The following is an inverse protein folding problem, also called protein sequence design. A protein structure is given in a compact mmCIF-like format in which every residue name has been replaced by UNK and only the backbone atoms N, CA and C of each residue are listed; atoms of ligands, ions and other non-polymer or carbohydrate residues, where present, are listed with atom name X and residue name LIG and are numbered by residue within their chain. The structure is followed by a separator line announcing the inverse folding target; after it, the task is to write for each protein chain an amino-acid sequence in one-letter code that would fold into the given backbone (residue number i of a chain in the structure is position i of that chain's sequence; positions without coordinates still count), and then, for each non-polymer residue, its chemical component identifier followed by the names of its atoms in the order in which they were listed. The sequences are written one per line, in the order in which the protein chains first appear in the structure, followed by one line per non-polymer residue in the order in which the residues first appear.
data_IF_060582557146
#
_entry.id   IF_060582557146
#
_cell.length_a   1.000
_cell.length_b   1.000
_cell.length_c   1.000
_cell.angle_alpha   90.00
_cell.angle_beta   90.00
_cell.angle_gamma   90.00
#
_symmetry.space_group_name_H-M   'P 1'
#
loop_
_entity.id
_entity.type
_entity.pdbx_description
1 polymer ?
#
# COMPACT_ATOMS: atom_id res chain seq x y z
N UNK A 1 15.34 23.11 5.00
CA UNK A 1 16.51 22.77 4.57
C UNK A 1 17.84 21.52 5.16
N UNK A 2 17.30 21.72 6.93
CA UNK A 2 18.32 20.99 7.49
C UNK A 2 18.24 19.11 7.13
N UNK A 3 17.50 18.65 6.84
CA UNK A 3 17.17 17.07 6.56
C UNK A 3 17.93 16.50 5.27
N UNK A 4 18.60 17.11 4.56
CA UNK A 4 19.30 16.47 3.77
C UNK A 4 20.36 16.04 4.37
N UNK A 5 21.21 17.12 4.72
CA UNK A 5 22.71 16.84 5.21
C UNK A 5 22.92 15.64 6.43
N UNK A 6 21.75 15.11 7.40
CA UNK A 6 22.01 14.46 7.83
C UNK A 6 21.47 13.19 7.84
N UNK A 7 21.33 13.13 6.71
CA UNK A 7 20.97 11.70 5.24
C UNK A 7 22.58 10.68 4.79
N UNK A 8 22.85 12.00 4.53
CA UNK A 8 24.59 11.24 3.83
C UNK A 8 25.37 10.77 5.14
N UNK A 9 25.42 11.50 6.47
CA UNK A 9 26.19 11.21 7.11
C UNK A 9 26.23 10.01 7.91
N UNK A 10 24.95 9.51 8.44
CA UNK A 10 24.11 8.17 8.57
C UNK A 10 24.73 7.21 7.55
N UNK A 11 24.67 7.44 5.91
CA UNK A 11 25.01 6.50 5.39
C UNK A 11 26.54 5.96 5.74
N UNK A 12 27.02 6.59 5.67
CA UNK A 12 28.90 6.75 5.94
C UNK A 12 29.04 5.97 7.59
N UNK A 13 28.41 6.56 8.38
CA UNK A 13 28.95 5.80 9.45
C UNK A 13 28.43 4.02 9.60
N UNK A 14 26.86 3.33 8.88
CA UNK A 14 26.64 2.29 8.52
C UNK A 14 27.88 1.54 8.04
N UNK A 15 27.89 2.66 6.52
CA UNK A 15 29.11 1.35 5.68
C UNK A 15 30.25 1.59 6.42
N UNK A 16 30.78 2.49 7.06
CA UNK A 16 32.07 2.62 8.15
C UNK A 16 31.99 1.20 9.13
N UNK A 17 30.73 1.19 10.15
CA UNK A 17 30.66 -0.23 10.79
C UNK A 17 30.75 -1.20 10.16
N UNK A 18 30.43 -1.34 9.02
CA UNK A 18 29.99 -2.95 7.71
C UNK A 18 31.75 -3.13 7.46
N UNK A 19 32.18 -1.83 6.97
CA UNK A 19 33.73 -2.25 6.65
C UNK A 19 34.46 -2.68 7.71
N UNK A 20 34.41 -2.03 9.56
CA UNK A 20 35.41 -2.32 10.18
C UNK A 20 34.88 -3.64 10.17
N UNK A 21 33.41 -4.46 10.51
CA UNK A 21 33.50 -5.92 10.83
C UNK A 21 33.69 -6.54 10.18
N UNK A 22 33.88 -6.52 8.50
CA UNK A 22 34.70 -7.44 7.73
C UNK A 22 36.02 -7.34 8.14
N UNK A 23 36.73 -6.39 8.54
CA UNK A 23 38.02 -6.11 8.51
C UNK A 23 38.19 -6.75 9.65
N UNK A 24 37.50 -7.02 10.47
CA UNK A 24 37.82 -7.66 12.13
C UNK A 24 37.86 -9.02 12.12
N UNK A 25 36.77 -9.19 11.27
CA UNK A 25 36.09 -10.47 11.20
C UNK A 25 37.53 -11.59 10.39
N UNK A 26 38.17 -10.47 9.14
CA UNK A 26 39.20 -11.19 8.23
C UNK A 26 40.19 -10.91 9.06
N UNK A 27 40.46 -10.56 10.18
CA UNK A 27 42.30 -10.18 10.82
C UNK A 27 41.58 -11.59 12.07
N UNK A 28 40.74 -12.16 12.50
CA UNK A 28 40.52 -13.09 13.59
C UNK A 28 40.06 -12.56 14.86
N UNK A 29 39.74 -10.94 14.63
CA UNK A 29 39.41 -10.61 15.95
C UNK A 29 37.73 -10.65 16.38
N UNK A 30 37.27 -11.70 16.75
CA UNK A 30 35.77 -12.53 16.82
C UNK A 30 35.60 -11.22 17.80
N UNK A 31 35.90 -11.03 19.02
CA UNK A 31 35.27 -10.17 20.52
C UNK A 31 34.82 -8.95 19.67
N UNK A 32 36.08 -7.96 18.30
CA UNK A 32 35.46 -6.74 18.13
C UNK A 32 34.35 -7.00 16.70
N UNK A 33 34.95 -8.11 16.23
CA UNK A 33 33.51 -7.89 15.26
C UNK A 33 32.34 -8.31 15.61
N UNK A 34 32.32 -9.03 16.73
CA UNK A 34 31.02 -9.20 17.83
C UNK A 34 30.67 -8.31 18.44
N UNK A 35 31.00 -7.24 18.63
CA UNK A 35 30.46 -5.62 19.60
C UNK A 35 30.24 -5.13 17.84
N UNK A 36 31.45 -4.65 17.32
CA UNK A 36 30.78 -3.99 15.65
C UNK A 36 29.44 -4.63 15.33
N UNK A 37 28.94 -5.70 15.33
CA UNK A 37 27.89 -6.08 14.68
C UNK A 37 26.99 -5.80 15.86
N UNK A 38 26.86 -6.14 16.87
CA UNK A 38 26.05 -5.69 18.02
C UNK A 38 25.67 -4.06 17.31
N UNK A 39 26.48 -3.20 17.85
CA UNK A 39 26.05 -2.01 17.30
C UNK A 39 25.88 -1.56 15.61
N UNK A 40 26.04 -2.23 14.81
CA UNK A 40 25.43 -2.42 13.38
C UNK A 40 23.97 -2.55 13.71
N UNK A 41 23.58 -3.99 14.45
CA UNK A 41 22.45 -4.25 14.53
C UNK A 41 21.35 -3.17 15.21
N UNK A 42 22.14 -2.48 15.92
CA UNK A 42 21.55 -1.43 16.93
C UNK A 42 20.89 -0.23 16.57
N UNK A 43 22.07 -0.03 15.50
CA UNK A 43 21.78 1.48 14.67
C UNK A 43 20.65 1.13 13.64
N UNK A 44 20.54 0.11 12.94
CA UNK A 44 19.42 -0.32 12.23
C UNK A 44 18.43 -0.54 12.75
N UNK A 45 18.12 -0.95 13.67
CA UNK A 45 16.78 -0.90 14.56
C UNK A 45 16.28 0.83 15.02
N UNK A 46 17.48 1.19 15.64
CA UNK A 46 17.18 3.05 15.76
C UNK A 46 16.72 3.13 14.60
N UNK A 47 17.41 3.29 13.44
CA UNK A 47 16.47 3.92 11.98
C UNK A 47 15.43 3.26 11.53
N UNK A 48 15.22 1.96 11.96
CA UNK A 48 13.50 1.62 11.39
C UNK A 48 12.80 2.59 12.36
N UNK A 49 13.02 2.65 13.98
CA UNK A 49 11.90 3.26 14.97
C UNK A 49 12.06 4.85 14.10
N UNK A 50 12.93 5.23 13.95
CA UNK A 50 13.00 7.14 13.18
C UNK A 50 12.17 6.97 12.33
N UNK A 51 12.46 5.90 11.15
CA UNK A 51 11.51 5.93 9.87
C UNK A 51 10.21 5.59 9.91
N UNK A 52 10.00 4.63 11.24
CA UNK A 52 8.54 4.73 11.43
C UNK A 52 8.05 5.95 12.16
N UNK A 53 8.67 6.73 12.64
CA UNK A 53 8.09 7.81 13.75
C UNK A 53 7.72 9.50 12.59
N UNK A 54 8.61 9.07 11.82
CA UNK A 54 8.61 9.83 10.84
C UNK A 54 7.55 9.81 9.19
N UNK A 55 6.92 8.65 9.59
CA UNK A 55 6.11 7.79 8.27
C UNK A 55 6.59 7.66 7.10
N UNK A 56 7.71 7.34 7.26
CA UNK A 56 8.34 6.72 6.22
C UNK A 56 8.78 5.29 6.13
N UNK A 57 7.55 4.86 5.35
CA UNK A 57 7.26 3.30 5.64
C UNK A 57 8.18 2.19 4.65
N UNK A 58 8.99 3.10 3.66
CA UNK A 58 9.90 2.34 2.48
C UNK A 58 10.75 2.19 3.23
N UNK A 59 11.56 2.90 3.46
CA UNK A 59 12.95 3.05 4.23
C UNK A 59 13.13 2.66 5.77
N UNK A 60 11.91 2.32 6.43
CA UNK A 60 11.74 1.62 7.42
C UNK A 60 11.97 -0.29 7.34
N UNK A 61 11.43 -0.42 5.83
CA UNK A 61 10.95 -1.72 5.58
C UNK A 61 12.80 -1.87 5.16
N UNK A 62 13.34 -1.00 4.42
CA UNK A 62 14.80 -1.33 3.33
C UNK A 62 15.71 -1.25 4.47
N UNK A 63 15.89 -0.95 5.86
CA UNK A 63 16.44 -0.92 7.03
C UNK A 63 16.34 -2.07 7.53
N UNK A 64 14.77 -2.72 8.05
CA UNK A 64 14.81 -4.02 8.52
C UNK A 64 14.87 -5.12 8.20
N UNK A 65 14.67 -4.70 6.47
CA UNK A 65 15.25 -6.25 5.52
C UNK A 65 16.91 -6.45 5.86
N UNK A 66 17.47 -5.20 5.42
CA UNK A 66 19.09 -5.76 5.55
C UNK A 66 19.33 -5.62 7.04
N UNK A 67 18.77 -5.53 8.49
CA UNK A 67 18.89 -5.98 9.63
C UNK A 67 18.98 -7.61 9.94
N UNK A 68 17.71 -7.81 8.88
CA UNK A 68 17.75 -9.60 8.47
C UNK A 68 18.76 -10.37 8.64
N UNK A 69 19.35 -9.48 7.24
CA UNK A 69 20.79 -10.15 6.89
C UNK A 69 21.82 -10.47 7.83
N UNK A 70 21.84 -9.87 8.61
CA UNK A 70 23.22 -9.10 9.31
C UNK A 70 23.14 -10.28 10.94
N UNK A 71 21.69 -9.80 11.18
CA UNK A 71 21.14 -10.36 13.06
C UNK A 71 21.23 -11.90 12.85
N UNK A 72 21.04 -12.10 14.03
CA UNK A 72 20.52 -13.43 14.60
C UNK A 72 19.34 -13.64 13.94
N UNK A 73 18.92 -14.55 13.94
CA UNK A 73 17.54 -15.27 12.91
C UNK A 73 16.34 -14.60 13.47
N UNK A 74 16.31 -15.13 14.95
CA UNK A 74 15.15 -14.51 15.82
C UNK A 74 15.22 -12.85 15.77
N UNK A 75 16.29 -12.43 16.07
CA UNK A 75 16.04 -11.01 16.04
C UNK A 75 15.75 -10.32 14.83
N UNK A 76 16.28 -10.98 13.85
CA UNK A 76 16.35 -10.20 12.61
C UNK A 76 14.90 -10.47 12.24
N UNK A 77 14.21 -12.00 11.79
CA UNK A 77 12.64 -12.03 11.67
C UNK A 77 12.16 -11.33 12.48
N UNK A 78 11.96 -11.04 13.82
CA UNK A 78 11.33 -10.45 14.64
C UNK A 78 10.70 -8.72 14.37
N UNK A 79 12.42 -8.60 14.29
CA UNK A 79 11.91 -6.91 13.71
C UNK A 79 11.08 -6.16 12.54
N UNK A 80 11.64 -7.24 11.75
CA UNK A 80 11.35 -7.16 10.27
C UNK A 80 9.75 -7.63 10.24
N UNK A 81 8.70 -8.84 11.00
CA UNK A 81 7.55 -8.93 10.99
C UNK A 81 7.01 -7.97 12.19
N UNK A 82 7.48 -7.19 13.32
CA UNK A 82 6.94 -6.16 14.06
C UNK A 82 6.64 -5.23 12.89
N UNK A 83 8.15 -4.60 12.37
CA UNK A 83 7.78 -3.42 11.16
C UNK A 83 6.31 -3.75 10.36
N UNK A 84 6.16 -5.16 9.57
CA UNK A 84 5.32 -5.04 8.62
C UNK A 84 3.81 -5.14 9.53
N UNK A 85 3.79 -5.27 10.51
CA UNK A 85 2.53 -5.27 11.77
C UNK A 85 2.30 -3.83 11.78
N UNK A 86 3.29 -3.22 12.36
CA UNK A 86 3.07 -1.72 12.52
C UNK A 86 2.51 -1.22 10.96
N UNK A 87 2.84 -1.05 9.98
CA UNK A 87 2.40 -0.66 8.82
C UNK A 87 0.99 -1.35 8.09
N UNK A 88 0.97 -2.22 8.81
CA UNK A 88 -0.47 -3.25 8.98
C UNK A 88 -1.06 -4.05 7.56
N UNK A 89 0.52 -4.19 7.45
CA UNK A 89 0.89 -5.76 6.45
C UNK A 89 0.60 -6.45 7.19
N UNK A 90 -0.23 -6.74 7.71
CA UNK A 90 -0.16 -8.33 8.24
C UNK A 90 -0.30 -9.80 8.37
N UNK A 91 -0.26 -9.82 6.67
CA UNK A 91 0.10 -10.66 5.68
C UNK A 91 1.16 -11.63 5.74
N UNK A 92 1.66 -10.41 5.62
CA UNK A 92 3.23 -10.00 4.80
C UNK A 92 3.95 -10.49 6.31
N UNK A 93 3.58 -9.93 7.65
CA UNK A 93 4.71 -10.16 8.80
C UNK A 93 3.77 -11.52 9.47
N UNK A 94 2.90 -12.23 8.76
CA UNK A 94 2.84 -13.60 9.00
C UNK A 94 3.64 -14.55 8.45
N UNK A 95 3.40 -14.03 7.10
CA UNK A 95 4.29 -14.95 5.96
C UNK A 95 5.69 -15.33 6.57
N UNK A 96 6.27 -14.19 6.58
CA UNK A 96 7.61 -13.85 7.19
C UNK A 96 8.09 -14.07 9.09
N UNK A 97 7.16 -14.25 9.60
CA UNK A 97 7.06 -14.62 11.12
C UNK A 97 7.15 -16.44 10.76
N UNK A 98 6.50 -17.28 9.92
CA UNK A 98 6.78 -18.30 9.48
C UNK A 98 7.98 -18.75 8.89
N UNK A 99 8.81 -18.10 8.37
CA UNK A 99 9.73 -18.36 7.67
C UNK A 99 10.73 -18.78 9.21
N UNK A 100 10.56 -17.24 9.65
CA UNK A 100 11.67 -17.20 10.69
C UNK A 100 11.55 -18.25 11.70
N UNK A 101 10.04 -18.91 11.90
CA UNK A 101 9.83 -20.45 12.54
C UNK A 101 10.89 -21.69 12.60
N UNK A 102 11.37 -21.42 10.81
CA UNK A 102 11.92 -22.69 10.42
C UNK A 102 13.42 -22.09 10.68
N UNK A 103 13.93 -20.89 10.65
CA UNK A 103 15.16 -20.75 11.13
C UNK A 103 16.04 -20.30 12.38
N UNK A 104 14.84 -19.96 13.38
CA UNK A 104 14.90 -19.94 15.08
C UNK A 104 15.68 -20.97 15.69
N UNK A 105 16.27 -21.06 17.05
CA UNK A 105 16.74 -22.25 17.53
C UNK A 105 15.28 -22.19 18.35
N UNK A 106 14.94 -23.77 19.04
CA UNK A 106 14.18 -23.70 20.07
C UNK A 106 13.54 -22.85 21.22
N UNK A 107 14.40 -22.20 21.54
CA UNK A 107 13.91 -21.49 22.61
C UNK A 107 13.10 -20.19 22.26
N UNK A 108 13.20 -20.22 21.11
CA UNK A 108 12.82 -18.39 20.44
C UNK A 108 11.41 -19.05 19.65
N UNK A 109 11.29 -20.10 19.52
CA UNK A 109 10.15 -21.01 18.62
C UNK A 109 8.71 -20.57 19.05
N UNK A 110 8.37 -20.59 20.46
CA UNK A 110 7.17 -20.60 21.37
C UNK A 110 7.17 -18.24 20.98
N UNK A 111 8.00 -17.79 21.01
CA UNK A 111 7.96 -16.46 21.07
C UNK A 111 7.23 -15.81 19.54
N UNK A 112 8.12 -16.58 18.49
CA UNK A 112 7.79 -16.26 17.10
C UNK A 112 6.23 -16.79 16.81
N UNK A 113 6.15 -18.16 17.31
CA UNK A 113 4.22 -18.74 17.25
C UNK A 113 3.63 -17.88 17.67
N UNK A 114 3.89 -17.33 19.27
CA UNK A 114 3.04 -15.91 19.85
C UNK A 114 3.16 -14.95 18.59
N UNK A 115 3.87 -14.77 18.00
CA UNK A 115 4.25 -13.43 17.79
C UNK A 115 3.03 -13.72 16.26
N UNK A 116 3.09 -14.87 15.40
CA UNK A 116 2.20 -15.51 14.45
C UNK A 116 0.55 -15.78 14.63
N UNK A 117 0.29 -16.01 15.82
CA UNK A 117 -1.05 -16.05 16.68
C UNK A 117 -1.54 -14.55 16.55
N UNK A 118 -0.81 -13.80 17.34
CA UNK A 118 -1.03 -12.35 17.33
C UNK A 118 -1.37 -11.52 16.30
N UNK A 119 -0.50 -11.60 14.83
CA UNK A 119 -0.59 -10.91 13.64
C UNK A 119 -1.70 -11.17 13.40
N UNK A 120 -2.18 -12.67 13.54
CA UNK A 120 -3.54 -13.42 12.83
C UNK A 120 -4.36 -12.76 13.43
N UNK A 121 -4.33 -12.48 14.67
CA UNK A 121 -5.59 -12.16 15.03
C UNK A 121 -5.99 -10.59 15.07
N UNK A 122 -5.15 -10.10 14.72
CA UNK A 122 -4.99 -8.60 14.39
C UNK A 122 -5.14 -8.30 13.03
N UNK A 123 -4.72 -9.31 12.07
CA UNK A 123 -5.64 -9.01 10.74
C UNK A 123 -7.26 -9.60 11.12
N UNK A 124 -7.43 -10.23 11.24
CA UNK A 124 -8.83 -10.66 11.63
C UNK A 124 -9.54 -9.36 12.23
N UNK A 125 -9.28 -9.08 13.43
CA UNK A 125 -10.06 -7.50 13.65
C UNK A 125 -9.80 -6.02 12.91
N UNK A 126 -8.73 -5.50 12.02
CA UNK A 126 -8.57 -4.99 10.95
C UNK A 126 -9.02 -5.47 9.69
N UNK A 127 -9.48 -6.20 9.34
CA UNK A 127 -10.18 -6.71 7.95
C UNK A 127 -10.16 -5.49 7.69
N UNK A 128 -9.84 -4.95 6.45
CA UNK A 128 -11.04 -3.83 5.11
C UNK A 128 -11.81 -4.58 4.87
N UNK A 129 -13.00 -3.75 5.40
CA UNK A 129 -14.59 -4.42 5.22
C UNK A 129 -15.17 -4.24 3.57
N UNK A 130 -14.06 -3.90 3.19
CA UNK A 130 -14.37 -4.22 1.76
C UNK A 130 -14.34 -5.84 1.11
N UNK A 131 -12.89 -6.26 1.48
CA UNK A 131 -12.98 -7.64 1.32
C UNK A 131 -14.34 -8.62 1.52
N UNK A 132 -14.78 -8.40 2.65
CA UNK A 132 -16.11 -8.96 3.40
C UNK A 132 -17.51 -8.73 3.06
N UNK A 133 -17.42 -7.54 2.97
CA UNK A 133 -19.38 -6.75 2.28
C UNK A 133 -19.39 -7.72 1.21
N UNK A 134 -20.62 -8.45 0.87
CA UNK A 134 -21.01 -8.81 0.18
C UNK A 134 -21.61 -7.56 -1.10
N UNK A 135 -21.53 -7.73 -2.63
CA UNK A 135 -21.57 -6.93 -3.42
C UNK A 135 -23.10 -6.33 -3.52
N UNK A 136 -23.52 -6.56 -2.82
CA UNK A 136 -25.17 -6.39 -3.00
C UNK A 136 -25.59 -5.44 -1.97
N UNK A 137 -24.52 -5.41 -0.64
CA UNK A 137 -24.07 -4.49 0.24
C UNK A 137 -23.31 -3.02 0.38
N UNK A 138 -22.64 -3.52 -0.68
CA UNK A 138 -21.91 -2.29 -0.50
C UNK A 138 -22.59 -1.18 -1.99
N UNK A 139 -22.78 -2.12 -3.03
CA UNK A 139 -24.13 -1.72 -4.10
C UNK A 139 -24.97 -0.66 -3.20
N UNK A 140 -25.46 -0.88 -2.81
CA UNK A 140 -26.72 -0.20 -1.46
C UNK A 140 -26.02 0.71 -0.51
N UNK A 141 -24.76 0.65 0.15
CA UNK A 141 -23.89 1.95 0.73
C UNK A 141 -23.80 2.46 -0.50
N UNK A 142 -23.22 2.51 -1.72
CA UNK A 142 -22.43 3.73 -2.38
C UNK A 142 -24.07 4.21 -2.91
N UNK A 143 -25.53 3.57 -2.89
CA UNK A 143 -26.33 4.21 -3.62
C UNK A 143 -26.30 5.60 -3.03
N UNK A 144 -26.19 5.49 -1.56
CA UNK A 144 -26.52 6.81 -0.40
C UNK A 144 -24.88 8.07 -0.77
N UNK A 145 -24.24 7.57 -0.94
CA UNK A 145 -23.24 8.47 -1.23
C UNK A 145 -22.31 8.58 -2.56
N UNK A 146 -23.33 8.94 -3.74
CA UNK A 146 -23.42 9.33 -5.08
C UNK A 146 -21.91 10.12 -5.17
N UNK A 147 -21.94 10.94 -4.82
CA UNK A 147 -20.84 11.96 -4.92
C UNK A 147 -19.75 11.69 -4.53
N UNK A 148 -19.27 10.56 -3.55
CA UNK A 148 -18.25 10.47 -2.83
C UNK A 148 -17.50 9.51 -3.72
N UNK A 149 -18.23 8.52 -4.45
CA UNK A 149 -17.76 6.81 -5.07
C UNK A 149 -16.47 7.55 -5.74
N UNK A 150 -16.51 8.47 -6.21
CA UNK A 150 -14.81 8.72 -7.09
C UNK A 150 -13.84 8.64 -5.94
N UNK A 151 -14.29 9.40 -5.01
CA UNK A 151 -13.27 9.56 -4.09
C UNK A 151 -12.79 8.06 -3.51
N UNK A 152 -13.96 7.28 -3.36
CA UNK A 152 -13.10 5.99 -2.83
C UNK A 152 -12.48 5.00 -3.60
N UNK A 153 -12.41 5.31 -5.21
CA UNK A 153 -11.71 5.01 -5.89
C UNK A 153 -10.32 5.21 -5.64
N UNK A 154 -10.02 6.21 -4.95
CA UNK A 154 -8.68 6.99 -4.06
C UNK A 154 -8.40 6.12 -3.50
N UNK A 155 -9.31 5.02 -2.14
CA UNK A 155 -9.12 4.56 -0.89
C UNK A 155 -8.14 3.63 -1.28
N UNK A 156 -8.37 2.55 -2.03
CA UNK A 156 -7.42 1.50 -2.07
C UNK A 156 -7.29 0.70 -3.32
N UNK A 157 -6.52 -0.06 -3.37
CA UNK A 157 -6.30 -1.05 -4.93
C UNK A 157 -7.78 -1.83 -4.64
N UNK A 158 -8.10 -2.18 -3.84
CA UNK A 158 -9.09 -3.42 -3.55
C UNK A 158 -10.54 -2.70 -3.61
N UNK A 159 -10.45 -1.28 -2.81
CA UNK A 159 -11.89 -0.33 -3.20
C UNK A 159 -12.16 -0.14 -4.42
N UNK A 160 -10.99 0.58 -5.25
CA UNK A 160 -10.82 0.38 -6.45
C UNK A 160 -11.76 -0.64 -7.65
N UNK A 161 -11.19 -2.01 -7.13
CA UNK A 161 -11.66 -3.08 -7.97
C UNK A 161 -13.08 -3.79 -7.78
N UNK A 162 -13.44 -3.35 -6.66
CA UNK A 162 -14.75 -3.76 -6.07
C UNK A 162 -15.94 -2.94 -6.40
N UNK A 163 -15.39 -1.77 -6.68
CA UNK A 163 -16.62 -0.22 -6.74
C UNK A 163 -16.65 -0.71 -8.16
N UNK A 164 -15.72 -0.58 -9.00
CA UNK A 164 -15.64 -1.01 -10.59
C UNK A 164 -16.43 -2.08 -10.82
N UNK A 165 -16.66 -3.19 -10.25
CA UNK A 165 -17.78 -4.36 -10.98
C UNK A 165 -18.98 -4.12 -10.15
N UNK A 166 -19.14 -3.27 -9.40
CA UNK A 166 -21.02 -2.84 -8.79
C UNK A 166 -21.58 -2.72 -10.17
N UNK A 167 -23.00 -2.83 -9.72
CA UNK A 167 -23.87 -1.84 -11.36
C UNK A 167 -23.98 -0.71 -10.55
N UNK A 168 -23.59 0.17 -10.24
CA UNK A 168 -23.85 1.42 -9.44
C UNK A 168 -23.42 2.93 -10.32
N UNK A 169 -23.07 2.94 -11.52
CA UNK A 169 -22.36 3.60 -12.42
C UNK A 169 -23.74 3.53 -13.37
N UNK A 170 -24.98 3.75 -13.35
CA UNK A 170 -26.10 3.87 -14.28
C UNK A 170 -26.19 5.28 -14.57
N UNK A 171 -25.56 6.45 -13.35
CA UNK A 171 -26.02 7.49 -13.54
C UNK A 171 -24.73 7.96 -13.77
N UNK A 172 -24.01 9.02 -14.79
CA UNK A 172 -23.28 9.74 -15.18
C UNK A 172 -23.47 10.64 -15.27
N UNK A 173 -22.28 11.61 -14.78
CA UNK A 173 -22.45 13.05 -15.10
C UNK A 173 -21.06 13.50 -15.57
N UNK A 174 -21.18 14.42 -16.45
CA UNK A 174 -20.15 14.58 -17.21
C UNK A 174 -19.87 16.52 -16.91
N UNK A 175 -19.17 17.23 -16.05
CA UNK A 175 -19.22 18.39 -15.63
C UNK A 175 -17.96 19.18 -16.38
N UNK A 176 -16.61 18.15 -16.11
CA UNK A 176 -15.62 18.81 -16.58
C UNK A 176 -14.49 17.23 -16.94
N UNK A 177 -14.34 17.69 -18.11
CA UNK A 177 -13.78 16.75 -18.64
C UNK A 177 -12.15 17.13 -19.00
N UNK A 178 -11.19 16.88 -19.12
CA UNK A 178 -10.01 16.99 -19.32
C UNK A 178 -9.22 16.39 -20.81
N UNK A 179 -9.45 16.25 -21.94
CA UNK A 179 -8.76 15.10 -22.85
C UNK A 179 -7.68 14.94 -22.71
N UNK A 180 -6.67 15.51 -21.98
CA UNK A 180 -5.44 15.98 -22.63
C UNK A 180 -4.27 14.72 -21.39
N UNK A 181 -4.92 14.24 -20.62
CA UNK A 181 -4.27 13.40 -19.73
C UNK A 181 -4.54 11.68 -19.80
N UNK A 182 -3.64 11.15 -20.40
CA UNK A 182 -3.74 9.29 -20.68
C UNK A 182 -4.40 9.04 -19.09
N UNK A 183 -3.88 9.59 -18.06
CA UNK A 183 -4.71 9.06 -16.74
C UNK A 183 -6.72 9.28 -17.04
N UNK A 184 -6.93 9.65 -17.73
CA UNK A 184 -8.10 9.79 -17.88
C UNK A 184 -9.03 8.67 -18.95
N UNK A 185 -8.16 7.91 -19.94
CA UNK A 185 -8.46 6.88 -20.33
C UNK A 185 -8.79 5.78 -19.16
N UNK A 186 -8.45 5.83 -18.32
CA UNK A 186 -8.53 4.52 -17.53
C UNK A 186 -9.76 4.64 -16.18
N UNK A 187 -9.82 5.66 -16.21
CA UNK A 187 -11.47 6.46 -15.28
C UNK A 187 -11.89 6.47 -16.21
N UNK A 188 -12.00 6.52 -17.91
CA UNK A 188 -13.31 5.92 -18.66
C UNK A 188 -13.90 4.78 -18.92
N UNK A 189 -12.59 3.75 -18.96
CA UNK A 189 -13.21 2.43 -18.45
C UNK A 189 -13.98 2.08 -17.20
N UNK A 190 -14.17 2.84 -16.45
CA UNK A 190 -14.34 2.47 -15.02
C UNK A 190 -15.88 2.63 -14.80
N UNK A 191 -15.80 3.85 -15.65
CA UNK A 191 -17.14 4.72 -15.31
C UNK A 191 -18.01 4.21 -16.82
N UNK A 192 -17.57 4.71 -17.81
CA UNK A 192 -18.23 3.83 -19.07
C UNK A 192 -18.42 2.60 -19.12
N UNK A 193 -20.08 1.84 -18.66
CA UNK A 193 -20.26 0.57 -18.60
C UNK A 193 -21.51 0.10 -19.60
N UNK A 194 -21.73 -0.55 -19.83
CA UNK A 194 -23.16 -1.63 -20.86
C UNK A 194 -24.11 -1.16 -19.71
N UNK A 195 -24.23 -1.16 -18.51
CA UNK A 195 -25.19 -0.72 -17.52
C UNK A 195 -25.56 0.43 -17.34
N UNK A 196 -24.90 1.18 -17.90
CA UNK A 196 -25.03 3.05 -17.77
C UNK A 196 -26.29 3.62 -18.83
N UNK A 197 -27.35 4.18 -17.89
CA UNK A 197 -28.36 4.66 -18.26
C UNK A 197 -28.63 6.35 -18.45
N UNK A 198 -28.44 6.63 -17.57
CA UNK A 198 -28.24 8.11 -17.04
C UNK A 198 -27.26 9.37 -18.18
N UNK A 199 -26.94 9.86 -18.38
CA UNK A 199 -26.27 10.72 -18.83
C UNK A 199 -26.55 12.13 -18.69
N UNK A 200 -25.80 12.87 -17.69
CA UNK A 200 -26.21 14.64 -18.03
C UNK A 200 -24.28 15.05 -18.40
N UNK A 201 -24.94 16.15 -19.13
CA UNK A 201 -24.11 16.57 -20.25
C UNK A 201 -23.92 18.10 -19.63
N UNK A 202 -22.73 18.55 -19.06
CA UNK A 202 -22.46 19.68 -18.63
C UNK A 202 -20.53 20.15 -18.73
N UNK A 203 -20.42 19.33 -20.02
CA UNK A 203 -18.85 19.59 -20.51
C UNK A 203 -18.59 20.27 -21.91
N UNK A 204 -17.62 21.04 -21.62
CA UNK A 204 -17.42 21.92 -23.15
C UNK A 204 -15.93 21.23 -24.36
N UNK A 205 -16.10 19.77 -23.86
CA UNK A 205 -15.69 18.49 -24.44
C UNK A 205 -16.64 18.45 -26.22
N UNK A 206 -16.35 17.83 -27.04
CA UNK A 206 -16.95 17.23 -28.67
C UNK A 206 -18.00 16.60 -27.97
N UNK A 207 -18.64 16.48 -28.18
CA UNK A 207 -20.45 15.54 -28.21
C UNK A 207 -20.14 14.54 -28.67
N UNK A 208 -19.76 14.84 -30.17
CA UNK A 208 -19.88 13.38 -31.28
C UNK A 208 -18.06 12.64 -30.68
N UNK A 209 -17.08 13.03 -29.96
CA UNK A 209 -16.20 12.34 -29.64
C UNK A 209 -16.25 11.70 -28.02
N UNK A 210 -17.42 12.15 -27.75
CA UNK A 210 -17.99 11.59 -26.73
C UNK A 210 -19.03 10.34 -27.00
N UNK A 211 -19.82 10.51 -27.72
CA UNK A 211 -20.44 9.67 -28.09
C UNK A 211 -19.78 8.08 -28.91
N UNK A 212 -18.92 8.37 -29.49
CA UNK A 212 -17.97 7.38 -29.95
C UNK A 212 -17.15 6.75 -29.17
N UNK A 213 -17.04 7.38 -27.98
CA UNK A 213 -16.63 6.60 -26.38
C UNK A 213 -17.50 5.70 -25.96
N UNK A 214 -18.99 6.08 -25.59
CA UNK A 214 -19.70 5.86 -25.29
C UNK A 214 -19.95 4.27 -26.19
N UNK A 215 -20.03 4.42 -27.53
CA UNK A 215 -19.99 3.22 -28.53
C UNK A 215 -18.88 2.09 -28.32
N UNK A 216 -17.54 3.06 -28.08
CA UNK A 216 -16.51 1.94 -28.15
C UNK A 216 -16.47 1.33 -26.76
N UNK A 217 -17.44 1.56 -25.91
CA UNK A 217 -17.42 1.06 -24.36
C UNK A 217 -18.98 0.40 -24.38
N UNK A 218 -19.26 0.13 -25.39
CA UNK A 218 -20.58 -0.55 -25.40
C UNK A 218 -22.21 -0.23 -24.89
N UNK A 219 -21.78 1.00 -24.51
CA UNK A 219 -22.81 1.76 -23.63
C UNK A 219 -24.09 1.74 -23.97
N UNK A 220 -25.42 0.87 -24.69
CA UNK A 220 -25.82 0.95 -25.71
C UNK A 220 -27.93 1.21 -24.69
N UNK A 221 -27.78 1.21 -23.78
CA UNK A 221 -28.50 1.22 -22.36
C UNK A 221 -29.02 2.85 -22.35
N UNK A 222 -28.70 3.59 -23.35
CA UNK A 222 -28.82 5.03 -22.28
C UNK A 222 -29.86 5.39 -23.04
N UNK A 223 -30.77 5.56 -21.76
CA UNK A 223 -32.31 5.98 -21.81
C UNK A 223 -32.58 7.58 -21.49
N UNK A 224 -31.78 8.22 -21.03
CA UNK A 224 -31.57 9.69 -20.53
C UNK A 224 -30.60 10.26 -20.64
N UNK A 225 -30.59 11.48 -21.66
CA UNK A 225 -29.31 12.30 -22.45
C UNK A 225 -30.00 13.60 -21.80
N UNK A 226 -29.35 14.25 -20.59
CA UNK A 226 -29.59 15.94 -20.29
C UNK A 226 -28.77 16.34 -20.85
N UNK A 227 -28.39 18.06 -20.86
CA UNK A 227 -27.88 18.65 -21.32
C UNK A 227 -27.76 19.43 -19.80
N UNK A 228 -27.47 20.02 -19.41
CA UNK A 228 -27.14 21.21 -18.30
C UNK A 228 -26.63 22.51 -18.36
N UNK A 229 -26.82 23.52 -19.19
CA UNK A 229 -26.60 24.91 -19.56
C UNK A 229 -26.04 25.37 -18.47
N UNK A 230 -24.35 25.47 -19.05
CA UNK A 230 -23.40 26.05 -17.97
C UNK A 230 -23.46 27.67 -18.32
N UNK A 231 -23.99 28.59 -17.28
CA UNK A 231 -24.36 29.67 -17.28
C UNK A 231 -22.73 29.82 -16.70
N UNK A 232 -22.64 30.91 -17.70
CA UNK A 232 -21.06 30.96 -17.85
C UNK A 232 -20.79 32.39 -16.92
#
# INVERSE_FOLDING_TARGET
MAVFGKRKENQHLEEHLQRVFEAARNEGQDDIANQVHGLLCQLLQTKVDQCLRSLQPQEALAYAKQHVEIAPPHNGFSLLSKTYCILAYYREAEALARCGLLKVTLDHREAMQHFIHTARVHYAKRRDPVHHLPAEIMAGIMQYILQERITCLGVSRNWRHRLQLLPIWQTLEVVKWLPRQERNAHCMRTVLRPELRNIVWASNVSLCWFLSKLTQHQCNRIQKLGTCSIAF
#
